data_IF_085633446880
#
_entry.id   IF_085633446880
#
_cell.length_a   1.000
_cell.length_b   1.000
_cell.length_c   1.000
_cell.angle_alpha   90.00
_cell.angle_beta   90.00
_cell.angle_gamma   90.00
#
_symmetry.space_group_name_H-M   'P 1'
#
loop_
_entity.id
_entity.type
_entity.pdbx_description
1 polymer ?
#
# COMPACT_ATOMS: atom_id res chain seq x y z
N UNK A 1 4.20 22.24 -17.88
CA UNK A 1 5.23 21.15 -18.31
C UNK A 1 5.06 19.75 -17.03
N UNK A 2 3.94 19.26 -17.17
CA UNK A 2 3.68 18.08 -16.38
C UNK A 2 2.72 16.98 -16.67
N UNK A 3 2.29 16.98 -17.61
CA UNK A 3 0.96 16.33 -18.69
C UNK A 3 1.21 14.97 -18.87
N UNK A 4 3.00 14.36 -19.24
CA UNK A 4 3.19 12.91 -20.11
C UNK A 4 3.55 12.03 -18.70
N UNK A 5 2.94 12.24 -17.42
CA UNK A 5 3.75 11.14 -16.97
C UNK A 5 2.46 10.00 -16.81
N UNK A 6 2.85 8.58 -17.01
CA UNK A 6 1.24 7.77 -17.27
C UNK A 6 1.18 6.77 -15.42
N UNK A 7 -0.20 6.66 -15.31
CA UNK A 7 -0.49 6.03 -14.14
C UNK A 7 0.06 4.52 -14.12
N UNK A 8 0.53 3.76 -13.25
CA UNK A 8 0.85 2.78 -13.01
C UNK A 8 -0.12 1.56 -13.56
N UNK A 9 0.18 0.65 -14.45
CA UNK A 9 -0.63 -0.64 -14.80
C UNK A 9 -0.51 -1.54 -13.98
N UNK A 10 -1.48 -2.22 -13.29
CA UNK A 10 -1.09 -3.74 -12.49
C UNK A 10 -1.45 -4.98 -13.00
N UNK A 11 -0.70 -5.86 -12.83
CA UNK A 11 -1.35 -6.98 -13.52
C UNK A 11 -2.06 -7.71 -12.73
N UNK A 12 -3.57 -8.34 -13.32
CA UNK A 12 -4.41 -8.71 -12.61
C UNK A 12 -4.05 -10.09 -11.63
N UNK A 13 -4.73 -10.24 -10.59
CA UNK A 13 -4.25 -11.10 -9.87
C UNK A 13 -4.67 -12.38 -10.46
N UNK A 14 -4.23 -13.50 -10.82
CA UNK A 14 -4.68 -14.37 -11.15
C UNK A 14 -5.38 -15.18 -9.81
N UNK A 15 -6.59 -15.63 -9.77
CA UNK A 15 -7.25 -16.45 -9.02
C UNK A 15 -6.60 -18.00 -8.70
N UNK A 16 -5.42 -17.99 -8.51
CA UNK A 16 -4.49 -19.29 -7.91
C UNK A 16 -5.03 -19.85 -6.72
N UNK A 17 -5.86 -20.74 -6.56
CA UNK A 17 -6.46 -21.24 -5.08
C UNK A 17 -5.82 -20.55 -3.97
N UNK A 18 -6.45 -19.75 -3.27
CA UNK A 18 -6.13 -18.54 -2.41
C UNK A 18 -6.70 -19.94 -1.13
N UNK A 19 -5.63 -20.35 -0.32
CA UNK A 19 -5.97 -21.04 0.58
C UNK A 19 -6.59 -20.64 1.52
N UNK A 20 -7.29 -21.36 2.65
CA UNK A 20 -8.70 -21.28 3.14
C UNK A 20 -7.75 -20.51 4.80
N UNK A 21 -8.12 -19.39 4.66
CA UNK A 21 -7.81 -19.01 6.31
C UNK A 21 -8.69 -19.63 7.46
N UNK A 22 -10.10 -20.47 7.39
CA UNK A 22 -10.46 -21.05 8.32
C UNK A 22 -10.27 -22.27 8.64
N UNK A 23 -9.09 -23.11 8.22
CA UNK A 23 -8.71 -24.57 8.90
C UNK A 23 -7.44 -23.76 9.52
N UNK A 24 -7.09 -24.30 10.88
CA UNK A 24 -5.72 -24.14 11.20
C UNK A 24 -4.48 -24.72 10.65
N UNK A 25 -4.48 -25.91 10.39
CA UNK A 25 -3.66 -26.00 8.94
C UNK A 25 -3.39 -25.64 7.80
N UNK A 26 -4.29 -25.17 7.08
CA UNK A 26 -3.79 -24.11 6.05
C UNK A 26 -3.64 -22.91 6.42
N UNK A 27 -3.96 -22.51 7.73
CA UNK A 27 -3.84 -21.17 7.89
C UNK A 27 -2.06 -21.43 8.58
N UNK A 28 -1.54 -22.69 9.27
CA UNK A 28 -0.28 -22.53 9.54
C UNK A 28 0.99 -22.92 8.65
N UNK A 29 0.58 -23.37 7.12
CA UNK A 29 0.68 -23.55 6.36
C UNK A 29 1.06 -22.04 5.52
N UNK A 30 0.40 -20.91 5.38
CA UNK A 30 0.28 -20.01 5.19
C UNK A 30 1.40 -19.31 5.68
N UNK A 31 0.81 -19.35 6.87
CA UNK A 31 2.07 -18.33 7.80
C UNK A 31 3.42 -18.88 7.61
N UNK A 32 3.65 -20.29 7.57
CA UNK A 32 4.97 -20.44 7.45
C UNK A 32 5.71 -20.18 6.03
N UNK A 33 4.83 -19.85 4.86
CA UNK A 33 4.94 -19.53 3.89
C UNK A 33 5.26 -18.03 3.60
N UNK A 34 4.77 -17.12 4.06
CA UNK A 34 4.63 -15.85 4.39
C UNK A 34 5.93 -15.78 4.69
N UNK A 35 6.49 -16.31 6.53
CA UNK A 35 7.54 -16.36 6.95
C UNK A 35 9.03 -16.55 6.15
N UNK A 36 8.81 -17.29 5.48
CA UNK A 36 9.61 -18.37 4.70
C UNK A 36 10.05 -17.46 3.56
N UNK A 37 9.43 -16.46 2.83
CA UNK A 37 8.84 -15.95 1.56
C UNK A 37 9.96 -14.58 2.09
N UNK A 38 9.55 -13.80 3.24
CA UNK A 38 9.77 -12.63 3.87
C UNK A 38 11.57 -12.74 4.40
N UNK A 39 11.68 -13.95 4.83
CA UNK A 39 13.16 -14.19 4.90
C UNK A 39 13.90 -14.73 3.87
N UNK A 40 13.21 -14.92 2.49
CA UNK A 40 13.94 -14.91 1.64
C UNK A 40 14.94 -14.10 0.78
N UNK A 41 13.42 -13.03 1.03
CA UNK A 41 13.67 -11.54 0.43
C UNK A 41 14.60 -10.83 1.09
N UNK A 42 15.58 -11.84 2.13
CA UNK A 42 16.99 -11.26 2.95
C UNK A 42 18.04 -11.48 1.83
N UNK A 43 17.84 -12.15 0.79
CA UNK A 43 19.17 -12.65 0.10
C UNK A 43 19.36 -11.03 -0.89
N UNK A 44 18.63 -9.81 -0.29
CA UNK A 44 19.19 -8.23 -1.53
C UNK A 44 19.13 -7.57 -0.33
N UNK A 45 19.45 -8.27 1.04
CA UNK A 45 20.19 -7.44 2.00
C UNK A 45 21.45 -7.76 2.43
N UNK A 46 22.64 -6.70 3.25
CA UNK A 46 23.59 -6.54 3.12
C UNK A 46 24.14 -8.23 4.07
N UNK A 47 22.96 -8.44 4.83
CA UNK A 47 23.04 -9.62 6.04
C UNK A 47 22.07 -11.01 5.12
N UNK A 48 22.33 -11.47 4.30
CA UNK A 48 21.83 -12.44 3.93
C UNK A 48 21.13 -13.57 5.29
N UNK A 49 19.91 -14.33 5.16
CA UNK A 49 19.84 -15.21 5.92
C UNK A 49 20.54 -16.42 5.20
N UNK A 50 20.65 -17.19 6.52
CA UNK A 50 21.57 -18.65 5.67
C UNK A 50 20.89 -19.72 5.46
N UNK A 51 19.28 -19.85 5.57
CA UNK A 51 18.44 -20.63 5.23
C UNK A 51 17.74 -20.35 3.55
N UNK A 52 18.66 -19.19 3.03
CA UNK A 52 18.21 -18.84 1.56
C UNK A 52 18.73 -20.03 0.60
N UNK A 53 17.90 -20.37 -0.29
CA UNK A 53 18.23 -21.27 -1.28
C UNK A 53 19.35 -20.92 -2.41
N UNK A 54 20.43 -22.08 -3.07
CA UNK A 54 21.18 -21.74 -3.91
C UNK A 54 20.57 -21.10 -4.99
N UNK A 55 19.43 -21.82 -5.32
CA UNK A 55 18.90 -20.84 -6.89
C UNK A 55 18.39 -19.50 -6.65
N UNK A 56 17.68 -19.19 -5.71
CA UNK A 56 17.37 -17.90 -5.24
C UNK A 56 18.41 -16.89 -4.72
N UNK A 57 19.98 -17.52 -4.35
CA UNK A 57 21.25 -16.42 -4.48
C UNK A 57 20.98 -16.57 -6.01
N UNK A 58 21.48 -17.35 -6.93
CA UNK A 58 21.67 -17.22 -8.37
C UNK A 58 20.57 -16.11 -9.01
N UNK A 59 19.54 -15.78 -9.08
CA UNK A 59 18.70 -14.57 -9.31
C UNK A 59 17.77 -14.46 -8.59
N UNK A 60 18.77 -13.39 -7.61
CA UNK A 60 17.81 -12.99 -5.98
C UNK A 60 16.75 -11.76 -6.81
N UNK A 61 17.07 -11.17 -7.58
CA UNK A 61 15.75 -10.18 -8.37
C UNK A 61 14.78 -10.93 -8.87
N UNK A 62 14.71 -12.15 -9.39
CA UNK A 62 13.35 -12.42 -10.05
C UNK A 62 13.06 -13.22 -9.04
N UNK A 63 13.23 -13.89 -8.00
CA UNK A 63 12.90 -14.59 -6.85
C UNK A 63 12.01 -13.75 -6.25
N UNK A 64 13.04 -12.63 -5.67
CA UNK A 64 12.18 -11.66 -4.25
C UNK A 64 10.93 -10.95 -5.39
N UNK A 65 10.73 -10.36 -6.84
CA UNK A 65 9.70 -10.01 -7.29
C UNK A 65 8.54 -11.43 -7.37
N UNK A 66 8.91 -12.33 -7.66
CA UNK A 66 7.47 -13.10 -7.69
C UNK A 66 7.33 -13.97 -6.25
N UNK A 67 8.03 -13.90 -5.26
CA UNK A 67 7.47 -14.07 -3.89
C UNK A 67 6.82 -13.00 -3.38
N UNK A 68 7.51 -11.82 -3.67
CA UNK A 68 6.45 -10.46 -3.03
C UNK A 68 5.20 -10.51 -3.90
N UNK A 69 5.32 -10.77 -5.40
CA UNK A 69 4.12 -10.61 -6.24
C UNK A 69 2.96 -11.85 -5.78
N UNK A 70 3.24 -13.14 -4.89
CA UNK A 70 2.84 -14.15 -4.64
C UNK A 70 1.89 -13.55 -3.30
N UNK A 71 2.64 -12.80 -2.24
CA UNK A 71 2.02 -12.36 -1.05
C UNK A 71 0.63 -11.11 -0.83
N UNK A 72 0.57 -10.28 -2.66
CA UNK A 72 -0.36 -10.29 -2.72
C UNK A 72 -1.83 -10.36 -2.64
N UNK A 73 -2.16 -11.77 -3.10
CA UNK A 73 -3.16 -12.60 -2.30
C UNK A 73 -3.76 -12.39 -1.37
N UNK A 74 -2.78 -12.42 -0.54
CA UNK A 74 -3.10 -12.16 1.11
C UNK A 74 -3.97 -10.75 1.56
N UNK A 75 -3.78 -9.72 0.85
CA UNK A 75 -4.85 -8.47 0.86
C UNK A 75 -5.86 -8.47 0.13
N UNK A 76 -6.06 -9.48 -0.84
CA UNK A 76 -7.44 -9.80 -1.22
C UNK A 76 -8.73 -9.46 -0.36
N UNK A 77 -10.19 -8.94 -0.64
CA UNK A 77 -11.04 -9.48 0.25
C UNK A 77 -11.46 -10.50 -0.19
N UNK A 78 -12.23 -11.32 1.00
CA UNK A 78 -12.50 -12.57 1.46
C UNK A 78 -13.77 -12.06 1.33
N UNK A 79 -14.67 -12.38 -0.11
CA UNK A 79 -16.25 -12.08 0.07
C UNK A 79 -16.98 -13.26 0.96
N UNK A 80 -16.87 -13.03 2.01
CA UNK A 80 -17.69 -14.02 3.25
C UNK A 80 -18.98 -13.80 3.05
N UNK A 81 -19.70 -13.73 2.29
CA UNK A 81 -21.17 -13.08 2.16
C UNK A 81 -22.16 -13.20 1.04
N UNK A 82 -21.32 -13.43 -0.53
CA UNK A 82 -22.45 -14.16 -1.40
C UNK A 82 -22.99 -15.51 -0.97
N UNK A 83 -24.22 -15.58 -1.09
CA UNK A 83 -25.21 -16.49 -1.02
C UNK A 83 -24.63 -17.51 -2.13
N UNK A 84 -23.76 -17.96 -2.13
CA UNK A 84 -23.91 -19.49 -3.05
C UNK A 84 -25.27 -20.51 -2.39
N UNK A 85 -25.70 -20.55 -3.47
CA UNK A 85 -27.37 -21.26 -3.79
C UNK A 85 -26.59 -22.96 -2.80
N UNK A 86 -25.96 -23.04 -2.43
CA UNK A 86 -25.61 -24.09 -1.77
C UNK A 86 -25.26 -24.25 -0.11
N UNK A 87 -26.25 -25.48 0.42
CA UNK A 87 -26.31 -25.30 2.22
C UNK A 87 -25.08 -25.78 2.37
N UNK A 88 -23.53 -25.41 2.50
CA UNK A 88 -22.77 -25.80 3.14
C UNK A 88 -22.57 -24.96 4.29
N UNK A 89 -22.38 -25.28 5.37
CA UNK A 89 -22.54 -25.08 6.69
C UNK A 89 -22.80 -23.71 6.85
N UNK A 90 -23.42 -23.48 8.06
CA UNK A 90 -23.54 -21.93 8.34
C UNK A 90 -22.42 -21.48 9.28
N UNK A 91 -21.75 -20.25 8.33
CA UNK A 91 -20.76 -19.71 8.73
C UNK A 91 -20.82 -19.16 10.10
N UNK A 92 -20.02 -19.32 10.95
CA UNK A 92 -20.50 -18.52 12.74
C UNK A 92 -19.85 -17.05 12.35
N UNK A 93 -20.21 -16.37 12.62
CA UNK A 93 -19.66 -14.90 13.09
C UNK A 93 -18.37 -14.88 13.61
N UNK A 94 -18.44 -15.41 14.54
CA UNK A 94 -17.08 -16.06 15.05
C UNK A 94 -15.92 -16.31 14.07
N UNK A 95 -16.02 -17.11 13.28
CA UNK A 95 -15.32 -18.02 12.67
C UNK A 95 -14.71 -16.94 11.43
N UNK A 96 -15.26 -15.95 11.25
CA UNK A 96 -15.07 -14.82 10.15
C UNK A 96 -14.51 -13.83 10.66
N UNK A 97 -14.90 -13.54 11.95
CA UNK A 97 -13.61 -12.51 12.94
C UNK A 97 -12.06 -13.42 13.01
N UNK A 98 -12.08 -14.58 13.20
CA UNK A 98 -10.40 -15.10 13.47
C UNK A 98 -10.06 -15.10 12.17
N UNK A 99 -10.71 -15.80 11.00
CA UNK A 99 -10.17 -15.36 9.57
C UNK A 99 -10.02 -14.14 9.65
N UNK A 100 -10.12 -12.74 9.78
CA UNK A 100 -10.31 -11.53 9.25
C UNK A 100 -8.47 -11.31 10.36
N UNK A 101 -8.83 -11.67 11.61
CA UNK A 101 -8.02 -10.99 12.49
C UNK A 101 -5.98 -12.03 11.89
N UNK A 102 -6.57 -13.38 11.88
CA UNK A 102 -5.40 -14.11 11.08
C UNK A 102 -5.00 -13.03 9.60
N UNK A 103 -6.02 -12.94 8.85
CA UNK A 103 -5.49 -12.12 7.65
C UNK A 103 -4.80 -10.72 8.27
N UNK A 104 -5.22 -10.36 9.08
CA UNK A 104 -4.61 -8.63 9.72
C UNK A 104 -3.25 -9.42 10.05
N UNK A 105 -3.16 -10.26 10.58
CA UNK A 105 -1.87 -10.27 11.59
C UNK A 105 -0.57 -10.92 10.01
N UNK A 106 -0.87 -11.42 9.21
CA UNK A 106 0.14 -12.16 8.01
C UNK A 106 0.04 -10.42 7.12
N UNK A 107 -0.96 -9.39 7.11
CA UNK A 107 -0.76 -8.00 6.40
C UNK A 107 0.70 -7.97 7.10
N UNK A 108 0.25 -7.35 8.58
CA UNK A 108 1.05 -7.09 9.36
C UNK A 108 2.58 -7.28 9.94
N UNK A 109 3.02 -8.61 9.34
CA UNK A 109 4.00 -9.50 9.26
C UNK A 109 4.69 -9.15 7.70
N UNK A 110 3.79 -9.20 6.86
CA UNK A 110 4.34 -9.00 5.00
C UNK A 110 4.75 -6.92 5.25
N UNK A 111 4.02 -6.30 5.79
CA UNK A 111 4.25 -4.91 5.79
C UNK A 111 5.63 -4.30 6.29
N UNK A 112 5.62 -4.91 7.65
CA UNK A 112 7.21 -4.87 8.06
C UNK A 112 8.05 -6.02 7.73
N UNK A 113 8.21 -7.24 6.53
CA UNK A 113 8.90 -7.60 6.19
C UNK A 113 9.48 -6.32 4.83
N UNK A 114 8.36 -5.71 4.29
CA UNK A 114 8.16 -5.15 3.04
C UNK A 114 9.36 -3.81 3.70
N UNK A 115 8.69 -3.30 4.61
CA UNK A 115 9.88 -2.00 5.23
C UNK A 115 11.34 -2.53 5.98
N UNK A 116 11.24 -3.67 6.14
CA UNK A 116 12.64 -4.08 6.98
C UNK A 116 13.48 -4.53 5.37
N UNK A 117 12.90 -5.00 4.68
CA UNK A 117 13.64 -5.04 3.29
C UNK A 117 13.95 -3.86 2.26
N UNK A 118 13.20 -2.70 2.99
CA UNK A 118 13.69 -1.40 1.74
C UNK A 118 14.48 -0.72 2.85
N UNK A 119 14.97 -1.11 4.05
CA UNK A 119 16.00 -0.10 5.10
C UNK A 119 17.08 -0.59 4.89
N UNK A 120 17.00 -2.00 4.54
CA UNK A 120 18.35 -2.99 4.91
C UNK A 120 18.93 -3.27 3.41
N UNK A 121 18.15 -3.30 2.60
CA UNK A 121 18.80 -3.74 0.71
C UNK A 121 20.46 -2.82 0.86
N UNK A 122 21.06 -4.06 -0.15
CA UNK A 122 22.17 -3.82 -0.36
C UNK A 122 22.17 -2.73 -1.61
N UNK A 123 23.18 -1.77 -1.30
CA UNK A 123 22.67 -0.67 -2.61
C UNK A 123 22.72 -1.06 -3.97
N UNK A 124 23.33 -2.03 -4.05
CA UNK A 124 23.16 -3.11 -5.45
C UNK A 124 21.63 -3.01 -6.26
N UNK A 125 21.18 -3.75 -4.75
CA UNK A 125 18.99 -3.78 -5.22
C UNK A 125 18.86 -2.59 -4.53
N UNK A 126 18.96 -1.37 -4.44
CA UNK A 126 17.93 -0.90 -3.89
C UNK A 126 16.63 -0.19 -4.96
N UNK A 127 17.45 0.41 -6.43
CA UNK A 127 16.31 0.80 -7.15
C UNK A 127 15.35 -0.53 -7.09
N UNK A 128 15.66 -1.70 -7.45
CA UNK A 128 15.24 -2.91 -7.54
C UNK A 128 14.30 -2.92 -6.41
N UNK A 129 14.58 -3.06 -5.40
CA UNK A 129 13.49 -3.44 -3.84
C UNK A 129 12.55 -1.76 -3.93
N UNK A 130 13.39 -1.09 -4.35
CA UNK A 130 12.72 0.27 -4.25
C UNK A 130 11.45 0.18 -4.99
N UNK A 131 11.28 0.03 -6.50
CA UNK A 131 10.57 -0.17 -7.37
C UNK A 131 9.31 -1.44 -6.91
N UNK A 132 9.77 -2.45 -6.51
CA UNK A 132 9.22 -3.53 -6.40
C UNK A 132 8.04 -3.32 -5.13
N UNK A 133 8.90 -2.95 -4.63
CA UNK A 133 8.13 -2.79 -2.74
C UNK A 133 7.03 -1.72 -2.71
N UNK A 134 7.59 -0.35 -3.67
CA UNK A 134 6.38 0.67 -3.96
C UNK A 134 5.19 0.21 -4.96
N UNK A 135 5.55 -0.94 -5.90
CA UNK A 135 4.90 -1.35 -6.67
C UNK A 135 3.76 -2.45 -5.83
N UNK A 136 3.85 -3.01 -5.17
CA UNK A 136 3.71 -4.21 -4.12
C UNK A 136 2.46 -3.14 -3.03
N UNK A 137 3.29 -2.51 -2.96
CA UNK A 137 2.13 -1.62 -1.57
C UNK A 137 1.15 -0.89 -2.41
N UNK A 138 0.98 -0.15 -3.02
CA UNK A 138 0.18 0.47 -3.84
C UNK A 138 -1.02 -0.07 -4.68
N UNK A 139 -0.79 -1.40 -4.95
CA UNK A 139 -1.29 -2.56 -5.77
C UNK A 139 -1.80 -3.12 -4.44
N UNK A 140 -1.28 -3.86 -3.61
CA UNK A 140 -1.98 -4.58 -2.32
C UNK A 140 -2.62 -3.91 -1.96
N UNK A 141 -2.71 -2.14 -1.34
CA UNK A 141 -3.28 -0.71 -0.72
C UNK A 141 -4.54 -0.89 -1.79
N UNK A 142 -4.57 -1.29 -2.97
CA UNK A 142 -5.69 -1.26 -3.96
C UNK A 142 -7.01 -2.40 -3.69
N UNK A 143 -6.32 -3.37 -3.72
CA UNK A 143 -7.21 -4.59 -3.24
C UNK A 143 -8.23 -4.45 -2.05
N UNK A 144 -7.72 -3.73 -1.65
CA UNK A 144 -8.09 -3.77 0.47
C UNK A 144 -8.77 -2.83 0.44
N UNK A 145 -8.76 -1.55 -0.10
CA UNK A 145 -9.40 -0.24 0.45
C UNK A 145 -10.31 0.24 -0.41
N UNK A 146 -10.68 -0.29 -1.89
CA UNK A 146 -11.13 0.20 -3.14
C UNK A 146 -12.48 0.03 -2.62
N UNK A 147 -12.64 -1.67 -2.12
CA UNK A 147 -14.47 -1.78 -2.03
C UNK A 147 -14.98 -0.83 -0.85
N UNK A 148 -16.45 -0.94 -1.53
CA UNK A 148 -17.26 -0.58 0.12
C UNK A 148 -17.38 -1.46 0.96
N UNK A 149 -16.79 -0.08 2.38
CA UNK A 149 -17.23 -1.41 3.77
C UNK A 149 -17.79 -0.62 4.90
N UNK A 150 -19.11 -1.37 4.80
CA UNK A 150 -19.93 -1.14 5.24
C UNK A 150 -19.17 -1.95 7.05
N UNK A 151 -18.51 -2.92 6.90
CA UNK A 151 -17.95 -4.34 7.81
C UNK A 151 -17.07 -3.43 8.76
N UNK A 152 -17.91 -3.09 10.23
CA UNK A 152 -17.08 -2.77 11.07
C UNK A 152 -15.44 -4.35 11.16
N UNK A 153 -14.56 -3.90 10.73
CA UNK A 153 -13.13 -4.68 11.25
C UNK A 153 -11.82 -4.03 10.83
N UNK A 154 -11.60 -3.09 11.57
CA UNK A 154 -10.65 -2.51 10.65
C UNK A 154 -8.75 -2.47 11.06
N UNK A 155 -8.71 -3.98 11.36
CA UNK A 155 -8.10 -5.10 11.38
C UNK A 155 -6.80 -4.87 10.25
N UNK A 156 -5.82 -4.24 10.49
CA UNK A 156 -4.27 -3.95 9.61
C UNK A 156 -4.63 -2.92 8.15
N UNK A 157 -6.31 -2.41 8.17
CA UNK A 157 -6.05 -1.40 7.35
C UNK A 157 -5.56 0.43 7.67
N UNK A 158 -5.44 0.33 8.82
CA UNK A 158 -3.99 1.75 9.79
C UNK A 158 -2.89 1.52 8.97
N UNK A 159 -2.28 -0.24 9.57
CA UNK A 159 -1.20 -0.40 9.16
C UNK A 159 -0.83 -0.45 7.94
N UNK A 160 -1.82 -0.66 6.98
CA UNK A 160 -1.19 -0.53 5.58
C UNK A 160 -1.17 0.78 4.83
N UNK A 161 -2.45 1.40 5.49
CA UNK A 161 -2.12 3.34 5.20
C UNK A 161 -1.25 3.84 5.29
N UNK A 162 -1.02 3.42 6.61
CA UNK A 162 0.37 4.18 7.50
C UNK A 162 1.90 3.64 6.75
N UNK A 163 2.26 2.27 6.25
CA UNK A 163 3.14 1.51 5.92
C UNK A 163 2.87 2.33 4.51
N UNK A 164 2.22 2.77 3.48
CA UNK A 164 2.49 3.35 2.06
C UNK A 164 2.68 4.97 2.49
N UNK A 165 2.42 5.61 2.90
CA UNK A 165 2.79 6.94 3.84
C UNK A 165 4.09 6.86 4.19
N UNK A 166 4.78 6.40 4.88
CA UNK A 166 5.92 6.00 5.54
C UNK A 166 6.89 5.81 4.53
N UNK A 167 6.56 4.37 3.64
CA UNK A 167 7.73 4.10 2.32
C UNK A 167 7.48 5.31 1.62
N UNK A 168 6.14 5.88 1.10
CA UNK A 168 6.67 7.09 0.49
C UNK A 168 7.05 8.63 0.44
N UNK A 169 6.93 8.54 1.78
CA UNK A 169 7.43 9.67 2.60
C UNK A 169 9.01 9.11 2.67
N UNK A 170 9.22 8.56 3.25
CA UNK A 170 11.29 8.42 2.84
C UNK A 170 11.75 7.99 1.90
N UNK A 171 11.13 7.27 1.20
CA UNK A 171 11.70 7.33 -0.58
C UNK A 171 11.51 8.96 -1.19
N UNK A 172 10.94 9.26 -0.99
CA UNK A 172 10.47 10.74 -1.24
C UNK A 172 12.02 12.03 -0.63
N UNK A 173 12.05 11.63 0.57
CA UNK A 173 12.83 12.47 1.03
C UNK A 173 14.14 11.91 0.75
N UNK A 174 14.67 10.69 0.59
CA UNK A 174 16.35 9.67 -0.01
C UNK A 174 16.07 10.24 -1.51
N UNK A 175 15.34 10.72 -1.84
CA UNK A 175 15.33 11.02 -3.50
C UNK A 175 15.60 9.88 -4.37
N UNK A 176 14.79 8.80 -3.84
CA UNK A 176 14.59 6.80 -3.97
C UNK A 176 13.74 6.86 -4.80
N UNK A 177 12.68 7.51 -4.81
CA UNK A 177 11.00 7.51 -6.11
C UNK A 177 11.60 6.98 -7.50
N UNK A 178 11.68 5.90 -8.22
CA UNK A 178 11.63 5.48 -9.39
C UNK A 178 11.26 6.40 -10.41
N UNK A 179 9.91 6.43 -10.15
CA UNK A 179 9.31 7.76 -11.15
C UNK A 179 8.56 8.94 -10.56
N UNK A 180 8.28 9.92 -11.17
CA UNK A 180 7.04 10.63 -10.91
C UNK A 180 5.45 10.29 -11.23
N UNK A 181 5.86 9.12 -11.54
CA UNK A 181 3.95 8.14 -11.93
C UNK A 181 4.06 7.80 -10.64
N UNK A 182 4.73 7.49 -9.84
CA UNK A 182 4.26 6.82 -8.29
C UNK A 182 3.39 8.39 -7.47
N UNK A 183 3.69 9.07 -7.64
CA UNK A 183 3.06 10.35 -6.92
C UNK A 183 1.74 10.32 -7.64
N UNK A 184 1.56 10.31 -8.80
CA UNK A 184 0.33 10.50 -9.57
C UNK A 184 -0.39 8.90 -9.15
N UNK A 185 0.02 8.06 -9.21
CA UNK A 185 -0.50 6.91 -8.80
C UNK A 185 -1.44 6.15 -7.45
N UNK A 186 -0.21 7.27 -7.02
CA UNK A 186 -0.72 7.17 -5.27
C UNK A 186 -2.04 7.93 -5.42
N UNK A 187 -1.73 9.97 -5.81
CA UNK A 187 -2.77 10.29 -5.58
C UNK A 187 -4.22 10.11 -6.51
N UNK A 188 -4.22 8.76 -7.46
CA UNK A 188 -5.39 8.75 -7.78
C UNK A 188 -5.96 7.56 -7.03
N UNK A 189 -5.19 6.85 -6.63
CA UNK A 189 -5.71 5.31 -5.50
C UNK A 189 -6.18 6.27 -4.35
N UNK A 190 -5.36 6.79 -3.56
CA UNK A 190 -5.91 7.52 -2.27
C UNK A 190 -7.20 8.59 -2.25
N UNK A 191 -7.63 9.01 -3.84
CA UNK A 191 -8.67 9.93 -4.15
C UNK A 191 -10.12 8.58 -3.91
N UNK A 192 -9.50 7.91 -4.69
CA UNK A 192 -10.67 6.77 -4.68
C UNK A 192 -10.75 5.29 -3.08
N UNK A 193 -10.01 5.77 -2.05
CA UNK A 193 -10.05 5.71 -1.01
C UNK A 193 -10.59 6.38 0.11
N UNK A 194 -10.62 7.43 -0.26
CA UNK A 194 -11.10 8.47 0.47
C UNK A 194 -12.32 8.33 1.68
N UNK A 195 -13.17 7.44 1.04
CA UNK A 195 -14.33 6.86 2.22
C UNK A 195 -13.43 5.74 3.06
N UNK A 196 -12.80 5.07 3.41
CA UNK A 196 -11.70 4.98 4.46
C UNK A 196 -11.44 6.03 5.34
N UNK A 197 -12.02 6.11 6.37
CA UNK A 197 -11.36 6.77 7.92
C UNK A 197 -10.14 6.31 7.93
N UNK A 198 -9.43 5.17 8.13
CA UNK A 198 -7.84 5.14 8.29
C UNK A 198 -6.56 6.05 7.29
N UNK A 199 -7.38 6.19 6.18
CA UNK A 199 -6.85 6.77 4.98
C UNK A 199 -6.30 8.30 5.51
N UNK A 200 -8.17 8.88 5.47
CA UNK A 200 -7.98 10.55 5.92
C UNK A 200 -7.02 11.12 7.43
N UNK A 201 -7.06 9.98 8.17
CA UNK A 201 -6.48 10.10 9.63
C UNK A 201 -4.92 10.59 9.70
N UNK A 202 -4.70 8.84 8.88
CA UNK A 202 -2.95 8.92 8.64
C UNK A 202 -2.27 10.40 7.83
N UNK A 203 -3.28 10.69 7.04
CA UNK A 203 -2.71 11.67 5.65
C UNK A 203 -3.29 13.32 6.45
N UNK A 204 -3.82 13.25 7.43
CA UNK A 204 -3.62 14.58 8.01
C UNK A 204 -3.02 14.67 9.13
N UNK A 205 -2.50 13.38 10.02
CA UNK A 205 -1.57 13.20 10.43
C UNK A 205 0.13 13.15 9.90
N UNK A 206 0.38 13.17 8.75
CA UNK A 206 1.37 13.31 8.09
C UNK A 206 1.46 14.81 7.15
N UNK A 207 0.36 14.91 7.18
CA UNK A 207 0.61 16.64 6.79
C UNK A 207 0.95 17.41 7.60
N UNK A 208 0.22 17.48 9.01
CA UNK A 208 0.39 17.76 9.99
C UNK A 208 1.90 18.16 9.96
N UNK A 209 2.57 16.64 10.67
CA UNK A 209 4.00 16.45 10.63
C UNK A 209 4.96 16.98 9.82
N UNK A 210 4.90 16.94 8.58
CA UNK A 210 5.56 17.88 7.72
C UNK A 210 5.09 19.62 7.41
N UNK A 211 4.19 19.90 7.70
CA UNK A 211 3.86 21.38 8.11
C UNK A 211 4.94 21.83 9.85
N UNK A 212 4.76 21.14 10.48
CA UNK A 212 5.60 21.25 11.93
C UNK A 212 6.74 21.23 11.17
N UNK A 213 7.44 20.66 10.30
CA UNK A 213 8.53 20.45 10.14
C UNK A 213 8.90 21.96 9.21
N UNK A 214 8.22 21.73 7.99
CA UNK A 214 8.44 23.61 7.25
C UNK A 214 8.04 24.58 8.20
N UNK A 215 7.13 24.35 9.19
CA UNK A 215 7.86 25.77 10.24
C UNK A 215 9.22 25.89 11.03
N UNK A 216 9.63 24.70 11.63
CA UNK A 216 10.56 24.76 12.30
C UNK A 216 12.16 24.82 11.42
N UNK A 217 11.57 24.65 10.28
CA UNK A 217 13.02 24.92 9.00
C UNK A 217 13.19 26.55 9.14
N UNK A 218 11.75 27.30 8.70
CA UNK A 218 11.66 28.44 8.63
C UNK A 218 11.84 29.87 9.99
N UNK A 219 11.14 28.98 10.56
CA UNK A 219 11.20 29.68 12.49
C UNK A 219 12.38 29.14 13.74
N UNK A 220 12.42 28.18 13.08
CA UNK A 220 13.58 27.77 13.90
C UNK A 220 12.97 26.70 15.21
N UNK A 221 13.66 25.35 15.70
CA UNK A 221 12.94 24.03 16.17
C UNK A 221 11.96 25.07 17.37
N UNK A 222 12.44 25.66 18.15
CA UNK A 222 11.57 25.73 19.25
C UNK A 222 10.53 27.32 19.09
N UNK A 223 9.93 27.05 17.55
CA UNK A 223 8.89 27.65 17.60
C UNK A 223 7.47 27.08 17.51
N UNK A 224 7.79 25.69 17.54
CA UNK A 224 6.52 24.89 17.95
C UNK A 224 6.91 23.69 18.61
N UNK A 225 6.22 23.47 20.11
CA UNK A 225 6.97 22.45 21.28
C UNK A 225 5.63 21.52 20.38
N UNK A 226 5.18 20.74 19.34
CA UNK A 226 4.78 19.55 18.88
C UNK A 226 5.61 18.47 18.69
N UNK A 227 5.72 17.39 19.49
CA UNK A 227 6.25 16.65 19.21
C UNK A 227 6.45 15.97 17.55
N UNK A 228 7.30 16.12 16.84
CA UNK A 228 7.79 15.53 15.51
C UNK A 228 7.08 13.94 15.23
N UNK A 229 6.00 14.05 14.43
CA UNK A 229 5.66 12.37 14.41
C UNK A 229 6.78 11.73 13.25
N UNK A 230 7.51 10.87 13.99
CA UNK A 230 8.46 10.06 12.77
C UNK A 230 8.40 10.16 11.32
N UNK A 231 9.20 11.41 11.37
CA UNK A 231 9.84 11.33 9.68
C UNK A 231 11.18 11.69 10.70
N UNK A 232 12.44 10.58 10.04
CA UNK A 232 13.62 10.63 10.03
C UNK A 232 14.15 12.24 9.96
N UNK A 233 14.84 13.06 11.03
CA UNK A 233 15.53 14.02 10.37
C UNK A 233 16.90 13.96 9.91
N UNK A 234 16.92 13.34 9.41
CA UNK A 234 18.59 12.84 8.71
C UNK A 234 18.48 13.49 7.02
N UNK A 235 18.85 15.36 7.46
CA UNK A 235 19.67 15.43 6.51
C UNK A 235 18.93 15.79 4.76
N UNK A 236 18.06 15.78 4.78
CA UNK A 236 17.46 16.04 3.06
C UNK A 236 16.08 16.82 3.21
N UNK A 237 16.66 18.28 3.36
CA UNK A 237 15.73 19.57 3.32
C UNK A 237 14.93 19.52 1.83
N UNK A 238 15.80 19.30 0.74
CA UNK A 238 15.68 19.40 -0.81
C UNK A 238 13.92 19.14 -1.01
N UNK A 239 14.16 17.97 -0.66
CA UNK A 239 12.69 17.39 -1.26
C UNK A 239 11.49 17.53 -0.19
N UNK A 240 11.60 18.29 0.97
CA UNK A 240 10.71 18.47 2.17
C UNK A 240 9.43 19.29 1.67
N UNK A 241 9.52 20.43 0.97
CA UNK A 241 8.83 21.53 0.45
C UNK A 241 7.66 20.54 -0.60
N UNK A 242 8.75 19.83 -0.90
CA UNK A 242 7.62 18.98 -2.04
C UNK A 242 7.19 17.98 -1.96
N UNK A 243 7.75 16.86 -1.06
CA UNK A 243 6.90 15.43 -0.10
C UNK A 243 5.44 16.91 0.65
N UNK A 244 5.65 17.92 0.99
CA UNK A 244 4.66 18.61 1.78
C UNK A 244 3.44 19.08 0.78
N UNK A 245 4.16 19.75 -0.53
CA UNK A 245 3.31 19.93 -1.36
C UNK A 245 2.07 19.18 -1.90
N UNK A 246 2.79 17.82 -2.05
CA UNK A 246 2.30 16.23 -2.69
C UNK A 246 1.35 15.80 -1.90
N UNK A 247 1.79 15.71 -0.48
CA UNK A 247 0.89 15.31 0.53
C UNK A 247 -0.53 15.99 0.75
N UNK A 248 -0.55 17.69 0.92
CA UNK A 248 -1.49 18.22 1.10
C UNK A 248 -2.54 17.84 -0.58
N UNK A 249 -1.61 17.68 -1.87
CA UNK A 249 -3.13 18.19 -3.11
C UNK A 249 -3.09 16.20 -3.17
N UNK A 250 -3.02 15.48 -1.82
CA UNK A 250 -2.89 14.07 -2.39
C UNK A 250 -5.02 13.41 -2.48
N UNK A 251 -5.41 14.25 -1.35
CA UNK A 251 -7.13 13.50 -1.65
C UNK A 251 -7.72 14.40 -2.70
N UNK A 252 -7.09 15.45 -3.31
CA UNK A 252 -7.65 16.38 -4.14
C UNK A 252 -8.99 17.61 -3.73
N UNK A 253 -9.68 17.84 -4.17
CA UNK A 253 -10.49 18.75 -3.78
C UNK A 253 -11.40 18.63 -2.78
N UNK A 254 -11.57 19.26 -1.69
CA UNK A 254 -12.45 18.43 -0.32
C UNK A 254 -14.20 19.03 -1.19
N UNK A 255 -14.05 19.97 -2.32
CA UNK A 255 -15.44 19.95 -2.72
C UNK A 255 -15.88 18.92 -3.49
N UNK A 256 -15.03 18.38 -4.65
CA UNK A 256 -15.65 17.26 -4.64
C UNK A 256 -15.86 15.62 -4.61
N UNK A 257 -16.05 16.30 -2.92
CA UNK A 257 -16.24 14.59 -2.54
C UNK A 257 -17.87 14.59 -2.28
N UNK A 258 -18.25 15.65 -2.57
CA UNK A 258 -20.23 15.68 -2.62
C UNK A 258 -20.38 14.62 -3.76
N UNK A 259 -19.82 14.70 -4.45
CA UNK A 259 -20.36 14.35 -6.49
C UNK A 259 -19.74 12.91 -6.08
N UNK A 260 -18.99 12.32 -5.36
CA UNK A 260 -18.39 10.91 -5.09
C UNK A 260 -19.20 10.32 -4.91
N UNK A 261 -19.47 9.19 -5.78
CA UNK A 261 -20.23 8.31 -5.88
C UNK A 261 -19.64 6.88 -5.70
N UNK A 262 -19.55 6.14 -4.49
CA UNK A 262 -18.38 5.19 -5.03
C UNK A 262 -19.47 3.88 -5.09
N UNK A 263 -20.46 3.87 -5.39
CA UNK A 263 -21.07 2.89 -6.01
C UNK A 263 -21.09 2.97 -7.79
N UNK A 264 -20.33 3.46 -8.62
CA UNK A 264 -20.13 3.70 -10.15
C UNK A 264 -18.78 3.72 -10.57
N UNK A 265 -17.98 3.56 -9.36
CA UNK A 265 -16.54 3.04 -9.47
C UNK A 265 -16.43 1.94 -9.35
N UNK A 266 -16.64 0.53 -10.36
CA UNK A 266 -15.41 -0.34 -10.22
C UNK A 266 -13.58 -0.41 -9.88
N UNK A 267 -13.92 -1.25 -10.15
CA UNK A 267 -12.34 -1.93 -9.90
C UNK A 267 -11.84 -1.36 -11.44
N UNK A 268 -10.07 -0.60 -11.19
CA UNK A 268 -9.92 0.26 -12.43
C UNK A 268 -10.03 -0.74 -13.91
N UNK A 269 -11.16 -0.17 -14.88
CA UNK A 269 -11.00 -1.26 -15.97
C UNK A 269 -10.16 -1.39 -16.76
N UNK A 270 -9.64 -2.82 -17.19
CA UNK A 270 -8.23 -2.82 -17.92
C UNK A 270 -8.16 -2.33 -19.44
N UNK A 271 -9.22 -1.42 -19.27
CA UNK A 271 -9.29 -0.93 -20.89
C UNK A 271 -9.14 0.39 -20.94
N UNK A 272 -8.17 0.49 -21.34
CA UNK A 272 -7.84 2.10 -21.23
C UNK A 272 -8.63 3.50 -21.94
N UNK A 273 -9.40 3.02 -22.97
CA UNK A 273 -10.33 3.55 -23.59
C UNK A 273 -11.35 4.13 -22.36
N UNK A 274 -11.91 3.05 -21.33
CA UNK A 274 -12.63 3.03 -20.83
C UNK A 274 -12.24 4.06 -19.78
N UNK A 275 -11.24 3.71 -18.98
CA UNK A 275 -10.66 4.51 -18.06
C UNK A 275 -10.39 5.78 -18.41
N UNK A 276 -9.82 6.45 -19.64
CA UNK A 276 -10.26 7.62 -20.29
C UNK A 276 -11.43 8.19 -20.40
N UNK A 277 -12.29 7.82 -20.62
CA UNK A 277 -13.87 8.61 -20.63
C UNK A 277 -14.01 8.22 -19.57
N UNK A 278 -13.89 7.54 -18.33
CA UNK A 278 -14.70 7.86 -16.94
C UNK A 278 -13.99 9.19 -16.33
N UNK A 279 -12.69 9.28 -16.50
CA UNK A 279 -11.72 10.33 -16.34
C UNK A 279 -12.41 12.05 -16.86
N UNK A 280 -12.72 11.72 -18.37
CA UNK A 280 -13.30 13.27 -19.34
C UNK A 280 -14.45 13.18 -18.88
N UNK A 281 -15.61 12.24 -18.30
CA UNK A 281 -17.26 12.81 -18.58
C UNK A 281 -17.27 13.34 -17.20
N UNK A 282 -16.62 13.09 -16.30
CA UNK A 282 -16.75 13.35 -14.81
C UNK A 282 -15.80 15.47 -14.87
N UNK A 283 -15.38 15.69 -16.03
CA UNK A 283 -14.65 17.26 -15.78
C UNK A 283 -15.59 17.67 -17.06
N UNK A 284 -16.39 17.21 -18.09
CA UNK A 284 -16.72 17.72 -18.93
C UNK A 284 -18.88 17.92 -18.15
N UNK A 285 -19.18 17.50 -17.05
CA UNK A 285 -19.94 17.40 -16.59
C UNK A 285 -20.04 18.55 -15.38
N UNK A 286 -19.12 18.61 -15.15
CA UNK A 286 -18.61 20.31 -14.41
C UNK A 286 -18.79 21.47 -15.10
N UNK A 287 -18.86 21.81 -15.66
CA UNK A 287 -18.81 22.86 -16.63
C UNK A 287 -19.91 23.54 -17.39
#
# INVERSE_FOLDING_TARGET
>A
MYEDWFVLEFPPVQQESTLSLFSNNEYESLHTAVRTYITWCSVLTKDSHPSVPLPLRADPERYTREMICALRGIFMKRNHGKKTDFPMLHKTSLDVDICTKRQAQEIQAILRGITSLTMNCSEKHRNFVQNVSLQFLLNSSDLLLSGQTNMVNNYGLNSVVQTVFDEFLRSSLLEQIPSPSYWKTLSVLCRRWRHQVPLVENWARKVLSLSVLIVQELFGPDYLDIPSIDISNDNQQSSLHLCWFQMLHLLGNPANIIDFDPCKDGAISHNFVEAFFYINISLCLAS
#
